data_IF_767206900424
#
_entry.id   IF_767206900424
#
_cell.length_a   1.000
_cell.length_b   1.000
_cell.length_c   1.000
_cell.angle_alpha   90.00
_cell.angle_beta   90.00
_cell.angle_gamma   90.00
#
_symmetry.space_group_name_H-M   'P 1'
#
loop_
_entity.id
_entity.type
_entity.pdbx_description
1 polymer ?
#
# COMPACT_ATOMS: atom_id res chain seq x y z
N UNK A 1 -1.46 9.89 -39.77
CA UNK A 1 -3.10 9.79 -39.67
C UNK A 1 -3.58 10.57 -39.39
N UNK A 2 -4.29 11.63 -40.11
CA UNK A 2 -4.90 12.87 -39.35
C UNK A 2 -6.68 12.38 -39.58
N UNK A 3 -6.44 11.91 -38.41
CA UNK A 3 -8.09 11.29 -37.53
C UNK A 3 -8.45 12.92 -37.58
N UNK A 4 -9.82 13.31 -38.22
CA UNK A 4 -10.62 13.92 -38.06
C UNK A 4 -11.34 13.71 -36.63
N UNK A 5 -11.61 14.10 -35.72
CA UNK A 5 -12.87 13.65 -34.76
C UNK A 5 -14.17 14.68 -34.85
N UNK A 6 -13.85 15.30 -35.56
CA UNK A 6 -15.21 15.96 -35.50
C UNK A 6 -16.34 15.28 -36.42
N UNK A 7 -17.70 15.07 -35.30
CA UNK A 7 -18.57 14.05 -35.65
C UNK A 7 -18.49 12.60 -35.09
N UNK A 8 -17.23 12.65 -34.78
CA UNK A 8 -17.15 10.71 -33.83
C UNK A 8 -17.23 11.22 -32.43
N UNK A 9 -18.03 10.12 -31.86
CA UNK A 9 -18.13 9.92 -30.47
C UNK A 9 -16.67 9.19 -30.12
N UNK A 10 -16.20 10.00 -29.39
CA UNK A 10 -14.98 9.63 -28.64
C UNK A 10 -15.22 9.50 -27.19
N UNK A 11 -14.11 8.28 -26.57
CA UNK A 11 -13.95 8.62 -24.97
C UNK A 11 -12.53 9.13 -24.58
N UNK A 12 -12.61 9.57 -23.06
CA UNK A 12 -11.75 9.98 -22.85
C UNK A 12 -11.44 9.70 -20.69
N UNK A 13 -10.21 9.39 -20.36
CA UNK A 13 -9.87 8.70 -19.02
C UNK A 13 -10.66 10.31 -18.14
N UNK A 14 -11.67 10.56 -17.82
CA UNK A 14 -12.15 11.66 -17.00
C UNK A 14 -11.20 11.44 -15.33
N UNK A 15 -10.80 10.50 -14.61
CA UNK A 15 -9.90 10.12 -14.09
C UNK A 15 -8.67 10.80 -13.85
N UNK A 16 -7.87 10.63 -15.22
CA UNK A 16 -6.70 11.44 -15.20
C UNK A 16 -6.83 12.83 -16.11
N UNK A 17 -8.14 12.98 -16.87
CA UNK A 17 -7.85 14.01 -17.65
C UNK A 17 -8.22 15.40 -16.59
N UNK A 18 -7.52 16.83 -16.42
CA UNK A 18 -7.80 17.49 -15.92
C UNK A 18 -8.52 18.64 -16.85
N UNK A 19 -9.84 19.11 -15.65
CA UNK A 19 -11.02 20.13 -16.39
C UNK A 19 -10.35 20.75 -17.45
N UNK A 20 -9.46 21.58 -17.62
CA UNK A 20 -8.61 22.30 -18.48
C UNK A 20 -8.73 21.78 -19.65
N UNK A 21 -8.10 20.62 -19.43
CA UNK A 21 -7.47 19.69 -20.56
C UNK A 21 -9.32 18.93 -21.61
N UNK A 22 -9.81 18.74 -20.89
CA UNK A 22 -11.30 18.41 -20.97
C UNK A 22 -11.98 19.80 -21.53
N UNK A 23 -12.09 20.81 -21.41
CA UNK A 23 -12.41 22.20 -21.57
C UNK A 23 -11.32 22.44 -23.39
N UNK A 24 -10.54 22.65 -23.54
CA UNK A 24 -9.71 22.53 -24.51
C UNK A 24 -10.07 21.64 -25.93
N UNK A 25 -10.38 20.21 -25.18
CA UNK A 25 -10.74 19.42 -26.34
C UNK A 25 -11.97 19.95 -26.83
N UNK A 26 -13.11 19.95 -25.96
CA UNK A 26 -14.25 20.47 -26.54
C UNK A 26 -14.21 21.70 -27.45
N UNK A 27 -13.19 22.84 -26.78
CA UNK A 27 -13.23 23.91 -28.35
C UNK A 27 -12.76 23.50 -29.36
N UNK A 28 -11.79 22.71 -29.62
CA UNK A 28 -10.84 22.88 -30.62
C UNK A 28 -11.66 22.01 -31.48
N UNK A 29 -12.49 20.17 -30.67
CA UNK A 29 -13.56 19.85 -31.47
C UNK A 29 -14.58 19.92 -31.25
N UNK A 30 -15.49 21.01 -31.55
CA UNK A 30 -16.87 21.17 -30.89
C UNK A 30 -18.05 20.08 -31.67
N UNK A 31 -17.74 19.82 -32.71
CA UNK A 31 -18.85 18.54 -33.09
C UNK A 31 -18.59 17.33 -32.91
N UNK A 32 -17.26 17.03 -32.06
CA UNK A 32 -17.39 15.60 -31.54
C UNK A 32 -18.10 15.61 -29.95
N UNK A 33 -18.45 13.68 -30.10
CA UNK A 33 -19.23 13.55 -28.57
C UNK A 33 -18.22 13.21 -27.39
N UNK A 34 -18.23 13.70 -26.60
CA UNK A 34 -17.26 13.39 -25.50
C UNK A 34 -17.72 12.51 -24.37
N UNK A 35 -17.12 11.11 -24.22
CA UNK A 35 -18.19 10.36 -22.91
C UNK A 35 -17.00 9.84 -21.91
N UNK A 36 -17.26 9.87 -20.76
CA UNK A 36 -15.99 9.54 -19.73
C UNK A 36 -15.98 8.07 -19.78
N UNK A 37 -14.70 7.05 -20.10
CA UNK A 37 -14.47 5.98 -20.00
C UNK A 37 -13.29 5.24 -19.09
N UNK A 38 -13.71 6.02 -17.71
CA UNK A 38 -12.83 5.25 -16.61
C UNK A 38 -12.90 4.21 -16.15
N UNK A 39 -12.25 3.49 -15.47
CA UNK A 39 -11.31 2.05 -15.18
C UNK A 39 -11.79 0.70 -16.27
N UNK A 40 -11.28 1.68 -17.82
CA UNK A 40 -11.26 0.15 -18.53
C UNK A 40 -10.01 -0.49 -18.82
N UNK A 41 -9.05 0.54 -18.07
CA UNK A 41 -7.65 -0.17 -18.30
C UNK A 41 -6.94 -1.04 -16.96
N UNK A 42 -7.62 0.37 -15.85
CA UNK A 42 -7.67 -0.21 -14.21
C UNK A 42 -7.84 -1.40 -14.14
N UNK A 43 -9.15 -2.02 -14.78
CA UNK A 43 -10.04 -3.42 -14.86
C UNK A 43 -9.42 -4.13 -15.14
N UNK A 44 -8.94 -4.07 -16.48
CA UNK A 44 -8.20 -4.60 -17.71
C UNK A 44 -6.42 -5.28 -16.12
N UNK A 45 -5.73 -4.08 -15.99
CA UNK A 45 -4.37 -4.37 -15.12
C UNK A 45 -4.90 -5.29 -13.62
N UNK A 46 -5.91 -5.25 -13.56
CA UNK A 46 -6.46 -5.58 -12.29
C UNK A 46 -5.65 -6.93 -11.83
N UNK A 47 -6.37 -7.69 -13.04
CA UNK A 47 -5.93 -9.25 -12.99
C UNK A 47 -4.39 -9.79 -13.65
N UNK A 48 -3.84 -10.01 -13.08
CA UNK A 48 -2.09 -10.40 -13.29
C UNK A 48 -1.94 -11.61 -13.87
N UNK A 49 -1.13 -11.59 -15.48
CA UNK A 49 -0.40 -12.83 -16.08
C UNK A 49 1.08 -12.85 -15.36
N UNK A 50 1.00 -14.02 -16.18
CA UNK A 50 2.71 -15.32 -15.25
C UNK A 50 3.66 -14.16 -15.00
N UNK A 51 3.75 -13.50 -16.28
CA UNK A 51 5.45 -12.55 -16.41
C UNK A 51 4.75 -11.06 -14.84
N UNK A 52 3.49 -10.59 -15.36
CA UNK A 52 3.44 -9.65 -13.87
C UNK A 52 3.35 -10.30 -12.70
N UNK A 53 3.26 -11.48 -12.55
CA UNK A 53 3.23 -12.04 -11.04
C UNK A 53 4.64 -12.33 -10.83
N UNK A 54 5.54 -12.55 -11.50
CA UNK A 54 6.79 -12.69 -11.79
C UNK A 54 7.93 -11.85 -11.29
N UNK A 55 7.33 -10.51 -12.05
CA UNK A 55 7.52 -9.21 -11.43
C UNK A 55 7.82 -8.55 -10.33
N UNK A 56 6.51 -9.47 -9.66
CA UNK A 56 5.57 -8.66 -8.64
C UNK A 56 6.66 -9.52 -7.29
N UNK A 57 7.08 -10.99 -7.81
CA UNK A 57 7.49 -11.92 -6.25
C UNK A 57 9.16 -11.32 -6.88
N UNK A 58 9.49 -10.58 -7.86
CA UNK A 58 10.71 -10.76 -7.73
C UNK A 58 11.23 -9.01 -6.30
N UNK A 59 10.03 -8.40 -6.88
CA UNK A 59 9.95 -6.94 -6.25
C UNK A 59 9.67 -7.41 -4.69
N UNK A 60 9.08 -7.89 -4.20
CA UNK A 60 8.79 -8.85 -3.19
C UNK A 60 10.02 -9.58 -2.17
N UNK A 61 10.90 -10.31 -3.44
CA UNK A 61 11.66 -10.84 -3.01
C UNK A 61 13.21 -9.91 -2.52
N UNK A 62 13.64 -8.60 -3.18
CA UNK A 62 14.28 -7.74 -3.12
C UNK A 62 13.50 -7.07 -1.69
N UNK A 63 12.85 -6.68 -1.60
CA UNK A 63 12.16 -5.78 -0.47
C UNK A 63 12.71 -7.08 0.91
N UNK A 64 12.20 -7.93 0.94
CA UNK A 64 12.83 -8.76 2.05
C UNK A 64 14.17 -9.01 2.46
N UNK A 65 14.96 -8.94 1.06
CA UNK A 65 16.93 -9.17 1.39
C UNK A 65 17.06 -7.14 1.74
N UNK A 66 16.38 -6.32 1.50
CA UNK A 66 16.70 -4.84 1.90
C UNK A 66 16.26 -5.11 3.24
N UNK A 67 15.24 -5.41 3.71
CA UNK A 67 14.61 -5.47 5.02
C UNK A 67 15.63 -6.30 6.22
N UNK A 68 16.20 -7.34 5.86
CA UNK A 68 17.34 -7.61 6.48
C UNK A 68 18.80 -6.88 6.99
N UNK A 69 18.71 -6.49 5.38
CA UNK A 69 20.04 -5.46 5.58
C UNK A 69 20.12 -4.39 6.44
N UNK A 70 18.81 -4.01 6.95
CA UNK A 70 18.47 -2.75 7.50
C UNK A 70 18.33 -3.10 9.75
N UNK A 71 18.17 -4.30 9.09
CA UNK A 71 18.01 -5.07 10.99
C UNK A 71 18.62 -4.13 11.84
N UNK A 72 20.38 -4.43 11.59
CA UNK A 72 21.17 -4.01 12.75
C UNK A 72 21.64 -2.69 12.91
N UNK A 73 20.39 -1.48 11.99
CA UNK A 73 20.46 -0.64 12.20
C UNK A 73 19.46 0.28 13.29
N UNK A 74 18.34 -0.75 13.54
CA UNK A 74 16.93 -0.92 14.50
C UNK A 74 17.70 -0.32 16.01
N UNK A 75 18.35 1.04 16.30
CA UNK A 75 18.57 0.92 17.62
C UNK A 75 19.10 2.02 17.66
N UNK A 76 19.01 2.27 18.71
CA UNK A 76 19.36 3.81 19.27
C UNK A 76 20.82 4.02 18.89
N UNK A 77 20.78 5.47 18.65
CA UNK A 77 22.15 6.17 17.41
C UNK A 77 21.69 5.80 16.02
N UNK A 78 20.25 6.06 15.51
CA UNK A 78 19.91 5.61 14.09
C UNK A 78 18.72 6.41 14.14
N UNK A 79 18.35 7.16 13.08
CA UNK A 79 17.44 8.48 12.63
C UNK A 79 16.42 7.15 11.57
N UNK A 80 15.25 7.88 11.24
CA UNK A 80 14.18 7.64 10.81
C UNK A 80 14.94 8.13 9.59
N UNK A 81 15.10 8.85 9.53
CA UNK A 81 15.85 9.05 7.93
C UNK A 81 17.21 8.55 7.48
N UNK A 82 18.08 8.18 8.60
CA UNK A 82 19.24 7.79 7.79
C UNK A 82 18.81 5.87 7.63
N UNK A 83 17.72 5.14 8.23
CA UNK A 83 17.10 3.72 7.61
C UNK A 83 16.63 4.20 6.31
N UNK A 84 15.47 5.61 6.24
CA UNK A 84 14.76 5.34 5.01
C UNK A 84 16.22 5.50 3.60
N UNK A 85 16.71 6.55 4.10
CA UNK A 85 17.67 6.31 2.77
C UNK A 85 18.68 5.63 2.40
N UNK A 86 18.75 4.74 3.32
CA UNK A 86 19.49 3.57 3.21
C UNK A 86 19.05 2.26 2.33
N UNK A 87 17.85 2.33 3.02
CA UNK A 87 16.96 1.49 2.02
C UNK A 87 16.86 2.10 0.96
N UNK A 88 16.42 3.49 0.30
CA UNK A 88 16.17 3.75 -0.87
C UNK A 88 17.68 3.21 -1.62
N UNK A 89 18.58 3.48 -1.20
CA UNK A 89 20.37 3.15 -1.85
C UNK A 89 20.03 1.66 -2.23
N UNK A 90 19.65 0.90 -0.93
CA UNK A 90 19.94 -0.62 -1.40
C UNK A 90 19.19 -1.05 -2.91
N UNK A 91 17.64 -0.66 -2.35
CA UNK A 91 16.28 -0.78 -3.49
C UNK A 91 17.05 -0.37 -5.06
N UNK A 92 17.83 0.93 -5.23
CA UNK A 92 18.95 0.87 -6.28
C UNK A 92 19.88 0.23 -6.92
N UNK A 93 20.55 -0.50 -5.71
CA UNK A 93 21.35 -1.61 -6.04
C UNK A 93 20.87 -2.57 -6.85
N UNK A 94 20.07 -3.20 -6.01
CA UNK A 94 18.66 -4.20 -6.94
C UNK A 94 18.18 -4.06 -7.61
N UNK A 95 17.13 -3.13 -8.25
CA UNK A 95 16.38 -2.90 -9.17
C UNK A 95 16.08 -1.49 -9.51
N UNK A 96 14.94 -0.50 -10.40
CA UNK A 96 15.09 0.59 -10.79
C UNK A 96 14.64 1.20 -9.23
N UNK A 97 14.63 0.72 -8.31
CA UNK A 97 14.47 1.57 -6.86
C UNK A 97 13.48 1.17 -6.25
N UNK A 98 13.29 2.20 -5.16
CA UNK A 98 11.93 1.88 -4.61
C UNK A 98 10.73 1.65 -5.31
N UNK A 99 9.97 1.20 -4.25
CA UNK A 99 8.25 1.31 -4.76
C UNK A 99 7.54 2.97 -4.68
N UNK A 100 8.12 3.55 -3.39
CA UNK A 100 7.69 4.62 -2.93
C UNK A 100 8.53 5.31 -1.87
N UNK A 101 8.33 6.33 -1.52
CA UNK A 101 9.00 6.85 -0.60
C UNK A 101 8.59 5.85 0.94
N UNK A 102 9.69 5.81 1.52
CA UNK A 102 10.10 4.79 2.60
C UNK A 102 9.47 5.67 3.59
N UNK A 103 8.21 4.64 4.35
CA UNK A 103 8.04 5.33 5.81
C UNK A 103 8.79 4.14 6.89
N UNK A 104 9.15 5.28 7.69
CA UNK A 104 10.60 5.31 8.74
C UNK A 104 9.85 5.44 9.96
N UNK A 105 8.83 5.33 11.10
CA UNK A 105 8.30 6.19 11.54
C UNK A 105 8.42 5.40 13.63
N UNK A 106 8.83 6.46 14.36
CA UNK A 106 9.46 5.76 15.43
C UNK A 106 8.82 6.36 16.53
N UNK A 107 8.25 5.35 18.00
CA UNK A 107 7.31 6.11 18.76
C UNK A 107 6.31 6.60 18.51
N UNK A 108 6.21 7.96 18.85
CA UNK A 108 4.90 8.66 18.79
C UNK A 108 4.90 9.03 17.16
N UNK A 109 5.80 9.03 16.45
CA UNK A 109 5.62 9.79 15.11
C UNK A 109 4.71 8.25 14.30
N UNK A 110 5.38 6.97 14.61
CA UNK A 110 4.34 5.68 14.02
C UNK A 110 3.33 5.67 14.32
N UNK A 111 2.48 6.83 15.01
CA UNK A 111 0.97 7.14 15.22
C UNK A 111 0.49 7.75 13.80
N UNK A 112 1.11 8.14 13.09
CA UNK A 112 1.02 8.92 11.50
C UNK A 112 0.85 7.53 10.64
N UNK A 113 -0.51 7.11 10.15
CA UNK A 113 -0.02 6.50 9.11
C UNK A 113 0.89 6.75 7.76
N UNK A 114 0.98 7.90 7.35
CA UNK A 114 1.65 8.63 6.27
C UNK A 114 3.07 9.17 6.82
N UNK A 115 3.31 8.74 7.70
CA UNK A 115 4.63 10.04 8.33
C UNK A 115 5.46 9.79 7.56
N UNK A 116 6.33 10.85 7.07
CA UNK A 116 7.59 11.29 6.82
C UNK A 116 8.74 11.31 8.20
N UNK A 117 10.07 10.48 7.31
CA UNK A 117 11.27 9.74 8.29
C UNK A 117 11.78 11.32 8.88
N UNK A 118 12.23 11.40 9.44
CA UNK A 118 12.56 12.79 10.21
C UNK A 118 14.46 12.40 11.14
N UNK A 119 14.76 13.05 11.23
CA UNK A 119 16.20 13.60 12.18
C UNK A 119 15.97 12.41 13.59
N UNK A 120 14.58 12.08 13.69
CA UNK A 120 14.24 11.57 15.54
C UNK A 120 15.13 10.36 15.46
N UNK A 121 16.01 9.91 16.79
CA UNK A 121 16.62 8.91 16.89
C UNK A 121 15.76 7.89 17.40
N UNK A 122 16.08 6.24 17.01
CA UNK A 122 15.00 5.39 17.66
C UNK A 122 15.70 5.23 19.30
N UNK A 123 14.72 4.97 20.21
CA UNK A 123 14.51 4.99 21.79
C UNK A 123 14.31 3.58 22.14
N UNK A 124 14.66 3.07 23.00
CA UNK A 124 14.38 1.75 23.64
C UNK A 124 13.06 1.94 23.93
N UNK A 125 12.08 0.97 23.86
CA UNK A 125 10.83 1.20 24.12
C UNK A 125 9.73 1.82 22.76
N UNK A 126 10.22 2.35 21.76
CA UNK A 126 9.88 2.38 20.22
C UNK A 126 9.30 1.30 19.80
N UNK A 127 7.78 1.59 18.97
CA UNK A 127 7.80 1.01 18.02
C UNK A 127 8.50 1.54 16.67
N UNK A 128 9.44 0.99 15.62
CA UNK A 128 9.32 1.64 14.56
C UNK A 128 8.10 0.83 13.86
N UNK A 129 7.70 1.45 12.92
CA UNK A 129 6.83 1.30 11.80
C UNK A 129 7.34 1.51 10.33
N UNK A 130 8.06 0.59 9.78
CA UNK A 130 8.95 0.50 8.39
C UNK A 130 8.29 0.06 7.44
N UNK A 131 7.65 0.78 6.31
CA UNK A 131 6.72 0.54 5.25
C UNK A 131 7.65 1.50 4.07
N UNK A 132 8.03 0.12 3.62
CA UNK A 132 9.19 0.61 2.25
C UNK A 132 8.89 -0.60 1.55
N UNK A 133 8.74 -1.20 0.32
CA UNK A 133 9.12 -1.78 -0.69
C UNK A 133 10.01 -1.47 -1.68
N UNK A 134 10.47 -2.45 -2.69
CA UNK A 134 11.12 -2.68 -4.26
C UNK A 134 10.21 -2.35 -5.02
N UNK A 135 10.31 -1.79 -6.37
CA UNK A 135 10.06 -2.12 -7.67
C UNK A 135 11.21 -2.78 -8.63
N UNK A 136 9.97 -3.64 -9.31
CA UNK A 136 11.25 -4.52 -10.50
C UNK A 136 10.07 -4.76 -11.65
N UNK A 137 11.10 -4.38 -12.78
CA UNK A 137 10.24 -4.36 -14.01
C UNK A 137 8.94 -3.69 -14.20
N UNK A 138 8.98 -2.25 -13.57
CA UNK A 138 7.77 -1.08 -13.35
C UNK A 138 6.71 -1.93 -12.52
N UNK A 139 6.67 -3.00 -11.83
CA UNK A 139 5.78 -3.21 -10.82
C UNK A 139 6.46 -3.20 -9.32
N UNK A 140 5.55 -2.88 -8.71
CA UNK A 140 5.54 -2.29 -7.06
C UNK A 140 5.27 -3.42 -6.22
N UNK A 141 5.80 -3.64 -5.00
CA UNK A 141 5.47 -4.03 -3.96
C UNK A 141 5.04 -3.28 -3.14
N UNK A 142 4.51 -3.86 -1.93
CA UNK A 142 4.50 -2.82 -0.55
C UNK A 142 4.65 -3.70 0.54
N UNK A 143 4.96 -3.56 1.48
CA UNK A 143 5.21 -4.26 2.58
C UNK A 143 5.89 -3.05 3.79
N UNK A 144 4.89 -3.29 4.68
CA UNK A 144 5.23 -2.90 6.09
C UNK A 144 5.43 -4.21 7.71
N UNK A 145 6.73 -3.74 8.22
CA UNK A 145 6.96 -4.55 9.41
C UNK A 145 7.00 -3.45 10.54
N UNK A 146 6.62 -4.01 11.66
CA UNK A 146 6.79 -3.02 13.16
C UNK A 146 7.91 -3.81 13.95
N UNK A 147 9.09 -3.97 14.25
CA UNK A 147 9.66 -4.23 15.15
C UNK A 147 10.14 -3.24 16.26
N UNK A 148 10.16 -3.79 17.57
CA UNK A 148 10.59 -2.91 18.45
C UNK A 148 11.96 -2.36 19.03
N UNK A 149 12.30 -1.51 19.80
CA UNK A 149 13.61 -1.23 19.89
C UNK A 149 13.84 -1.40 21.07
N UNK A 150 14.74 -2.70 21.31
CA UNK A 150 15.08 -3.41 22.61
C UNK A 150 13.90 -4.33 23.28
N UNK A 151 13.31 -4.57 24.70
CA UNK A 151 12.53 -5.06 25.20
C UNK A 151 11.18 -4.81 24.67
N UNK A 152 10.26 -5.68 24.33
CA UNK A 152 8.56 -5.44 24.03
C UNK A 152 8.12 -5.35 25.84
N UNK A 153 7.37 -4.74 25.94
CA UNK A 153 6.29 -4.38 27.02
C UNK A 153 5.07 -5.19 26.90
N UNK A 154 4.26 -5.62 28.25
CA UNK A 154 2.91 -6.30 28.05
C UNK A 154 1.87 -5.37 26.75
N UNK A 155 2.29 -4.16 26.78
CA UNK A 155 1.07 -3.16 25.66
C UNK A 155 2.00 -3.45 24.44
N UNK A 156 2.86 -4.06 24.51
CA UNK A 156 3.59 -3.84 23.07
C UNK A 156 3.57 -5.39 22.34
N UNK A 157 3.49 -6.39 23.14
CA UNK A 157 2.80 -7.59 23.12
C UNK A 157 1.13 -7.55 22.55
N UNK A 158 0.44 -7.38 23.23
CA UNK A 158 -0.75 -6.70 23.05
C UNK A 158 -1.39 -6.16 21.68
N UNK A 159 -0.84 -5.06 21.54
CA UNK A 159 -1.36 -4.52 20.05
C UNK A 159 -0.60 -4.76 19.01
N UNK A 160 0.56 -5.37 19.25
CA UNK A 160 1.11 -6.30 17.80
C UNK A 160 0.45 -7.44 17.57
N UNK A 161 0.14 -8.05 18.98
CA UNK A 161 -1.00 -9.21 18.89
C UNK A 161 -2.57 -9.23 18.12
N UNK A 162 -2.69 -7.88 18.34
CA UNK A 162 -4.32 -8.31 17.95
C UNK A 162 -3.94 -7.49 16.02
N UNK A 163 -2.92 -6.49 15.98
CA UNK A 163 -2.82 -6.42 14.29
C UNK A 163 -2.64 -7.78 13.56
N UNK A 164 -1.07 -8.42 14.38
CA UNK A 164 -1.21 -9.64 13.39
C UNK A 164 -2.07 -10.50 13.39
N UNK A 165 -2.93 -10.92 14.23
CA UNK A 165 -4.61 -11.56 14.12
C UNK A 165 -5.13 -11.28 13.25
N UNK A 166 -5.08 -9.34 13.07
CA UNK A 166 -6.30 -9.14 12.37
C UNK A 166 -5.74 -9.63 10.53
N UNK A 167 -4.62 -8.82 10.58
CA UNK A 167 -3.80 -9.71 8.87
C UNK A 167 -4.22 -10.67 8.89
N UNK A 168 -3.30 -11.81 9.69
CA UNK A 168 -4.05 -13.44 9.67
C UNK A 168 -5.60 -13.44 9.01
N UNK A 169 -6.19 -12.65 9.71
CA UNK A 169 -8.02 -13.26 9.30
C UNK A 169 -8.01 -12.81 7.95
N UNK A 170 -7.74 -10.97 7.16
CA UNK A 170 -7.93 -10.92 6.08
C UNK A 170 -6.57 -11.51 5.46
N UNK A 171 -5.58 -12.76 5.38
CA UNK A 171 -5.31 -13.19 4.26
C UNK A 171 -5.95 -14.36 4.24
N UNK A 172 -6.44 -15.14 5.31
CA UNK A 172 -7.53 -16.22 5.35
C UNK A 172 -9.11 -16.05 4.86
N UNK A 173 -9.22 -14.69 4.66
CA UNK A 173 -10.51 -14.08 4.02
C UNK A 173 -10.63 -13.54 2.18
N UNK A 174 -9.17 -13.53 2.17
CA UNK A 174 -8.71 -13.00 0.92
C UNK A 174 -8.81 -13.65 -0.22
N UNK A 175 -9.74 -14.41 -1.07
CA UNK A 175 -10.04 -15.78 -1.87
C UNK A 175 -10.80 -14.96 -3.17
N UNK A 176 -10.42 -15.75 -4.62
CA UNK A 176 -11.02 -15.77 -5.63
C UNK A 176 -13.32 -15.81 -5.17
N UNK A 177 -14.14 -14.90 -5.72
CA UNK A 177 -14.81 -15.01 -5.56
C UNK A 177 -15.69 -14.08 -4.44
N UNK A 178 -14.50 -13.99 -3.38
CA UNK A 178 -15.20 -13.05 -2.18
C UNK A 178 -15.15 -11.60 -2.55
N UNK A 179 -16.60 -10.75 -1.89
CA UNK A 179 -16.24 -8.85 -1.74
C UNK A 179 -15.53 -8.84 -1.01
N UNK A 180 -14.80 -7.49 -1.63
CA UNK A 180 -13.54 -6.86 -1.00
C UNK A 180 -13.93 -6.43 0.10
N UNK A 181 -14.92 -5.80 0.36
CA UNK A 181 -15.52 -5.23 2.01
C UNK A 181 -15.96 -6.22 3.01
N UNK A 182 -15.39 -7.60 2.89
CA UNK A 182 -15.88 -8.73 3.38
C UNK A 182 -14.39 -8.90 4.01
N UNK A 183 -13.54 -8.47 3.08
CA UNK A 183 -11.87 -8.84 3.83
C UNK A 183 -11.68 -8.13 4.47
N UNK A 184 -12.34 -6.21 4.02
CA UNK A 184 -11.98 -5.27 5.18
C UNK A 184 -12.71 -6.08 6.21
N UNK A 185 -14.06 -6.03 6.26
CA UNK A 185 -14.79 -6.43 7.63
C UNK A 185 -14.11 -7.36 8.87
N UNK A 186 -13.47 -8.71 8.01
CA UNK A 186 -12.65 -9.44 8.90
C UNK A 186 -11.68 -8.88 9.70
N UNK A 187 -10.90 -8.14 9.05
CA UNK A 187 -10.07 -7.29 10.13
C UNK A 187 -10.48 -6.42 10.64
N UNK A 188 -11.33 -5.19 10.69
CA UNK A 188 -11.81 -3.99 11.09
C UNK A 188 -12.61 -5.03 12.38
N UNK A 189 -13.61 -5.49 12.22
CA UNK A 189 -14.42 -5.84 13.43
C UNK A 189 -13.87 -6.57 14.25
N UNK A 190 -12.66 -7.27 14.32
CA UNK A 190 -11.64 -7.97 14.67
C UNK A 190 -11.13 -7.04 15.92
N UNK A 191 -10.69 -5.93 15.56
CA UNK A 191 -9.79 -4.25 16.04
C UNK A 191 -10.83 -4.12 16.46
N UNK A 192 -12.19 -3.92 16.30
CA UNK A 192 -13.05 -3.00 16.96
C UNK A 192 -13.88 -3.92 18.09
N UNK A 193 -13.96 -5.70 17.94
CA UNK A 193 -14.28 -6.55 19.32
C UNK A 193 -12.72 -6.56 20.64
N UNK A 194 -11.89 -6.14 19.92
CA UNK A 194 -10.68 -5.81 20.48
C UNK A 194 -10.86 -4.56 21.55
N UNK A 195 -11.11 -3.56 20.85
CA UNK A 195 -11.38 -1.95 21.87
C UNK A 195 -10.65 -1.33 21.23
N UNK A 196 -9.80 -1.42 20.02
CA UNK A 196 -8.71 -0.68 19.72
C UNK A 196 -9.57 -0.25 18.03
N UNK A 197 -11.02 -0.13 17.84
CA UNK A 197 -11.85 0.50 16.69
C UNK A 197 -11.41 1.95 16.11
N UNK A 198 -11.68 2.63 16.99
CA UNK A 198 -11.30 4.09 16.71
C UNK A 198 -10.04 4.54 16.66
N UNK A 199 -8.97 3.63 16.83
CA UNK A 199 -8.03 3.38 15.95
C UNK A 199 -7.23 3.14 14.65
N UNK A 200 -8.16 2.75 13.87
CA UNK A 200 -7.86 1.84 12.88
C UNK A 200 -8.58 2.23 11.24
N UNK A 201 -7.99 3.47 11.08
CA UNK A 201 -8.29 4.84 10.13
C UNK A 201 -8.38 4.60 8.53
N UNK A 202 -7.77 3.62 8.32
CA UNK A 202 -7.45 3.42 6.65
C UNK A 202 -8.32 1.91 6.40
N UNK A 203 -8.62 2.22 5.13
CA UNK A 203 -9.11 0.84 4.74
C UNK A 203 -7.99 -0.43 5.17
N UNK A 204 -8.39 -1.67 4.47
CA UNK A 204 -7.27 -2.96 4.72
C UNK A 204 -6.69 -3.10 4.03
N UNK A 205 -6.70 -2.59 2.49
CA UNK A 205 -5.35 -2.33 0.91
C UNK A 205 -6.33 -2.26 0.39
N UNK A 206 -5.14 -2.61 -1.39
CA UNK A 206 -5.66 -2.51 -1.99
C UNK A 206 -4.83 -3.17 -3.20
N UNK A 207 -5.15 -2.64 -4.71
CA UNK A 207 -4.38 -3.76 -5.79
C UNK A 207 -3.01 -2.71 -6.01
N UNK A 208 -2.25 -3.90 -6.36
CA UNK A 208 -1.12 -3.69 -6.58
C UNK A 208 -0.33 -3.54 -7.97
N UNK A 209 0.60 -3.09 -8.81
CA UNK A 209 0.39 -3.88 -10.56
C UNK A 209 1.65 -2.35 -10.42
N UNK A 210 1.30 -1.81 -11.94
CA UNK A 210 2.59 -0.72 -12.64
C UNK A 210 2.34 0.41 -11.75
N UNK A 211 1.41 0.46 -10.93
CA UNK A 211 0.74 1.48 -9.85
C UNK A 211 1.09 1.22 -8.40
N UNK A 212 1.38 1.74 -7.44
CA UNK A 212 1.41 1.71 -6.10
C UNK A 212 0.05 1.45 -5.40
N UNK A 213 -0.75 2.19 -6.17
CA UNK A 213 -2.22 1.66 -5.55
C UNK A 213 -3.38 1.74 -6.71
N UNK A 214 -3.64 0.20 -7.12
CA UNK A 214 -4.86 0.00 -7.47
C UNK A 214 -6.14 0.04 -7.69
N UNK A 215 -7.00 -0.78 -7.99
CA UNK A 215 -8.61 -1.50 -8.07
C UNK A 215 -7.80 -2.86 -7.94
N UNK A 216 -8.67 -3.88 -7.17
CA UNK A 216 -9.41 -3.14 -6.21
C UNK A 216 -9.44 -2.91 -4.99
N UNK A 217 -9.64 -2.26 -4.07
CA UNK A 217 -10.04 -1.59 -3.04
C UNK A 217 -10.57 -2.82 -1.69
N UNK A 218 -9.63 -2.94 -0.57
CA UNK A 218 -10.27 -3.37 0.45
C UNK A 218 -11.32 -2.31 1.73
N UNK A 219 -12.07 -1.97 1.64
CA UNK A 219 -12.70 -1.12 2.24
C UNK A 219 -14.35 -1.30 2.45
N UNK A 220 -14.98 -0.52 3.19
CA UNK A 220 -16.34 -1.07 4.01
C UNK A 220 -17.35 -0.85 2.78
N UNK A 221 -16.70 0.38 1.98
CA UNK A 221 -17.74 0.57 0.95
C UNK A 221 -17.30 0.04 -0.84
N UNK A 222 -16.87 -0.76 -1.04
CA UNK A 222 -16.16 -1.17 -1.65
C UNK A 222 -16.74 -2.12 -2.47
N UNK A 223 -17.43 -2.40 -3.52
CA UNK A 223 -17.97 -3.11 -4.50
C UNK A 223 -17.60 -4.23 -5.12
N UNK A 224 -16.46 -4.56 -5.16
CA UNK A 224 -15.62 -5.16 -6.08
C UNK A 224 -15.51 -6.33 -5.20
N UNK A 225 -15.49 -7.47 -6.02
CA UNK A 225 -15.44 -8.97 -5.72
C UNK A 225 -14.14 -9.68 -6.52
N UNK A 226 -13.21 -9.90 -5.64
CA UNK A 226 -11.77 -10.73 -5.85
C UNK A 226 -11.53 -11.85 -6.85
N UNK A 227 -11.08 -11.49 -7.68
CA UNK A 227 -10.46 -12.60 -9.16
C UNK A 227 -8.77 -13.16 -8.91
N UNK A 228 -9.11 -14.43 -9.44
CA UNK A 228 -7.91 -14.66 -9.41
C UNK A 228 -6.86 -14.38 -9.90
N UNK A 229 -5.95 -13.86 -9.79
CA UNK A 229 -4.12 -13.33 -10.04
C UNK A 229 -4.88 -12.14 -9.23
N UNK A 230 -5.78 -11.70 -8.78
CA UNK A 230 -5.72 -9.82 -8.40
C UNK A 230 -4.55 -10.07 -7.68
N UNK A 231 -3.32 -8.92 -7.35
CA UNK A 231 -2.25 -8.69 -6.28
C UNK A 231 -3.33 -7.95 -5.25
N UNK A 232 -3.23 -7.98 -4.30
CA UNK A 232 -3.68 -7.44 -3.10
C UNK A 232 -2.91 -7.12 -2.13
N UNK A 233 -2.66 -5.78 -0.99
CA UNK A 233 -1.90 -5.57 0.21
C UNK A 233 -3.15 -6.30 1.24
N UNK A 234 -2.52 -6.77 2.71
CA UNK A 234 -3.66 -6.54 3.55
C UNK A 234 -2.45 -6.09 4.78
N UNK A 235 -3.22 -4.99 5.47
CA UNK A 235 -2.53 -4.11 6.57
C UNK A 235 -3.06 -3.48 7.42
N UNK A 236 -3.85 -4.21 7.94
CA UNK A 236 -4.53 -3.81 9.24
C UNK A 236 -3.53 -2.64 9.80
N UNK A 237 -3.61 -1.74 10.49
CA UNK A 237 -3.26 -0.60 11.62
C UNK A 237 -3.75 -0.67 13.00
N UNK A 238 -3.29 0.08 13.81
CA UNK A 238 -3.76 0.43 14.98
C UNK A 238 -2.44 1.58 15.71
N UNK A 239 -3.15 2.68 15.37
CA UNK A 239 -2.39 4.20 16.10
C UNK A 239 -2.61 4.77 17.02
N UNK A 240 -2.16 5.29 18.10
CA UNK A 240 -2.44 5.46 19.10
C UNK A 240 -1.33 7.29 19.22
N UNK A 241 -2.03 8.08 19.45
CA UNK A 241 -1.43 8.85 19.54
C UNK A 241 -0.66 9.41 20.54
N UNK A 242 0.65 9.87 20.39
CA UNK A 242 1.54 10.10 21.97
C UNK A 242 2.46 8.85 21.90
N UNK A 243 2.27 7.49 21.60
CA UNK A 243 2.50 6.36 21.89
C UNK A 243 3.57 5.68 20.51
N UNK A 244 2.27 5.46 19.51
CA UNK A 244 3.26 4.69 18.59
C UNK A 244 2.17 3.92 17.37
N UNK A 245 2.43 3.37 16.76
CA UNK A 245 1.59 2.36 15.72
C UNK A 245 2.35 1.51 15.17
N UNK A 246 1.14 0.42 15.25
CA UNK A 246 1.26 -0.84 14.41
C UNK A 246 0.85 -1.07 13.21
N UNK A 247 1.64 -1.59 11.99
CA UNK A 247 0.97 -2.08 10.95
C UNK A 247 1.62 -3.03 10.53
N UNK A 248 0.75 -4.68 9.72
CA UNK A 248 1.50 -5.40 9.50
C UNK A 248 1.06 -5.79 8.18
N UNK A 249 1.92 -5.72 6.89
CA UNK A 249 1.13 -5.88 5.51
C UNK A 249 2.22 -7.02 5.21
N UNK A 250 0.83 -7.44 3.83
CA UNK A 250 1.50 -8.76 2.99
C UNK A 250 1.20 -8.47 1.72
N UNK A 251 1.84 -8.70 0.64
CA UNK A 251 0.93 -9.08 -0.74
C UNK A 251 0.67 -10.05 -0.72
N UNK A 252 -0.45 -10.46 -0.94
CA UNK A 252 -1.38 -11.44 -1.45
C UNK A 252 -1.66 -11.77 -2.99
N UNK A 253 -1.31 -13.04 -3.42
CA UNK A 253 -1.95 -13.41 -4.55
C UNK A 253 -3.77 -14.12 -4.34
N UNK A 254 -4.27 -13.41 -5.05
CA UNK A 254 -5.79 -14.37 -4.77
C UNK A 254 -6.02 -15.19 -5.92
#
# INVERSE_FOLDING_TARGET
NNLNPNGLKLCFEGDHMSFAQYQNMVKVFPNTKWENSSMIVEDLAAVKDEHELSCLRTAVEVTDIVYEEILPMLRPGFTEKQVANTMVSKYREYTEGESYSPIVATGPNGALPHAVPTDREFQKGDFIVIDAAAKYGGYHADMTRTPVVGEATEKHHEVYGIVKEAQQRGCDTAKAGVACKVVDASTRDYIKEMGYGDYYTHGTGHGLGLEIHTSPRFSPESKAILETNNVMTIEPGIYIAGWGGVRIEDDVII
#
